data_IF_860747739568
#
_entry.id   IF_860747739568
#
_cell.length_a   1.000
_cell.length_b   1.000
_cell.length_c   1.000
_cell.angle_alpha   90.00
_cell.angle_beta   90.00
_cell.angle_gamma   90.00
#
_symmetry.space_group_name_H-M   'P 1'
#
loop_
_entity.id
_entity.type
_entity.pdbx_description
1 polymer ?
#
# COMPACT_ATOMS: atom_id res chain seq x y z
N UNK A 1 0.28 21.95 9.44
CA UNK A 1 0.78 20.98 8.88
C UNK A 1 1.33 20.84 7.76
N UNK A 2 2.35 19.94 6.51
CA UNK A 2 2.81 19.49 5.61
C UNK A 2 2.69 18.36 5.45
N UNK A 3 2.16 18.04 4.03
CA UNK A 3 1.99 16.82 3.79
C UNK A 3 2.68 16.11 2.30
N UNK A 4 3.34 15.42 2.57
CA UNK A 4 4.59 14.71 1.67
C UNK A 4 4.17 13.55 0.76
N UNK A 5 3.74 13.17 -0.26
CA UNK A 5 3.26 12.12 -0.96
C UNK A 5 4.89 11.06 -1.11
N UNK A 6 4.76 10.38 -0.88
CA UNK A 6 5.86 9.19 -1.49
C UNK A 6 5.50 7.83 -2.19
N UNK A 7 6.38 8.19 -3.52
CA UNK A 7 6.07 7.20 -4.45
C UNK A 7 7.14 6.55 -5.53
N UNK A 8 6.83 5.56 -6.08
CA UNK A 8 7.95 4.94 -6.74
C UNK A 8 7.88 3.89 -7.28
N UNK A 9 8.76 3.22 -7.85
CA UNK A 9 8.28 1.87 -8.33
C UNK A 9 8.57 0.34 -7.11
N UNK A 10 8.49 -0.64 -7.49
CA UNK A 10 8.63 -1.92 -6.42
C UNK A 10 10.17 -1.98 -6.24
N UNK A 11 10.42 -1.95 -5.02
CA UNK A 11 11.75 -2.11 -4.76
C UNK A 11 13.05 -0.90 -4.47
N UNK A 12 12.75 0.25 -5.01
CA UNK A 12 12.88 1.65 -5.39
C UNK A 12 14.15 2.03 -4.29
N UNK A 13 13.13 1.54 -2.97
CA UNK A 13 13.84 2.15 -1.36
C UNK A 13 12.88 3.04 -0.95
N UNK A 14 11.29 3.52 -1.30
CA UNK A 14 10.57 4.06 -0.25
C UNK A 14 10.06 3.81 0.79
N UNK A 15 10.17 3.10 1.62
CA UNK A 15 10.26 2.60 3.14
C UNK A 15 11.40 2.86 3.55
N UNK A 16 13.01 2.61 3.16
CA UNK A 16 14.18 3.21 3.73
C UNK A 16 13.88 4.81 3.32
N UNK A 17 13.28 5.55 2.59
CA UNK A 17 13.22 6.66 2.37
C UNK A 17 12.27 7.57 3.65
N UNK A 18 10.93 7.13 3.75
CA UNK A 18 10.48 6.86 4.55
C UNK A 18 10.83 6.79 6.04
N UNK A 19 11.50 5.65 6.69
CA UNK A 19 12.19 5.67 7.72
C UNK A 19 13.42 6.65 8.18
N UNK A 20 14.32 6.41 7.23
CA UNK A 20 15.04 8.35 7.10
C UNK A 20 14.18 9.80 7.55
N UNK A 21 13.29 9.71 7.18
CA UNK A 21 12.46 10.66 7.22
C UNK A 21 11.45 11.23 9.27
N UNK A 22 11.55 9.58 9.47
CA UNK A 22 10.94 9.26 10.74
C UNK A 22 11.92 9.82 11.76
N UNK A 23 13.27 8.91 11.00
CA UNK A 23 14.63 9.17 12.32
C UNK A 23 14.71 10.93 12.49
N UNK A 24 14.49 11.57 11.39
CA UNK A 24 14.27 13.42 11.25
C UNK A 24 13.35 13.81 12.20
N UNK A 25 12.04 13.39 12.22
CA UNK A 25 11.28 13.59 13.21
C UNK A 25 9.70 13.66 12.12
N UNK A 26 10.04 13.34 10.86
CA UNK A 26 8.52 13.29 10.07
C UNK A 26 7.97 12.15 10.45
N UNK A 27 6.42 12.45 10.66
CA UNK A 27 5.10 11.40 10.93
C UNK A 27 4.97 11.05 9.57
N UNK A 28 4.89 9.25 9.98
CA UNK A 28 5.10 8.34 8.69
C UNK A 28 3.73 7.69 9.14
N UNK A 29 2.83 8.14 7.66
CA UNK A 29 1.28 6.89 7.64
C UNK A 29 2.01 5.95 6.42
N UNK A 30 1.76 4.58 6.79
CA UNK A 30 2.30 3.96 6.15
C UNK A 30 0.65 2.85 5.54
N UNK A 31 0.81 3.47 3.94
CA UNK A 31 -0.63 3.05 3.19
C UNK A 31 -0.77 1.43 3.44
N UNK A 32 0.24 0.69 3.33
CA UNK A 32 0.49 -0.47 3.17
C UNK A 32 0.05 -1.46 4.32
N UNK A 33 0.25 -0.49 5.56
CA UNK A 33 -0.12 -0.81 7.16
C UNK A 33 -1.54 -0.96 7.28
N UNK A 34 -2.01 0.01 6.49
CA UNK A 34 -3.55 0.88 6.48
C UNK A 34 -4.15 -0.43 5.64
N UNK A 35 -3.95 -0.33 4.40
CA UNK A 35 -4.46 -1.55 3.74
C UNK A 35 -4.76 -3.00 4.16
N UNK A 36 -3.77 -3.43 5.16
CA UNK A 36 -3.81 -4.66 5.78
C UNK A 36 -4.82 -4.53 6.56
N UNK A 37 -5.16 -3.35 7.65
CA UNK A 37 -5.55 -2.77 8.39
C UNK A 37 -7.08 -3.05 8.51
N UNK A 38 -7.51 -2.40 7.55
CA UNK A 38 -8.90 -2.30 6.76
C UNK A 38 -9.73 -3.18 6.69
N UNK A 39 -8.68 -4.51 6.05
CA UNK A 39 -9.26 -5.63 5.73
C UNK A 39 -9.25 -6.83 6.52
N UNK A 40 -9.18 -6.23 8.05
CA UNK A 40 -9.20 -6.93 9.28
C UNK A 40 -10.65 -7.65 9.37
N UNK A 41 -10.47 -8.88 10.69
CA UNK A 41 -11.81 -9.65 10.88
C UNK A 41 -12.99 -8.43 11.38
N UNK A 42 -13.97 -8.35 10.83
CA UNK A 42 -14.82 -7.41 11.87
C UNK A 42 -15.32 -6.01 11.40
N UNK A 43 -13.72 -5.95 10.13
CA UNK A 43 -14.02 -4.71 9.85
C UNK A 43 -15.15 -4.46 8.36
N UNK A 44 -15.61 -2.88 8.25
CA UNK A 44 -16.54 -2.60 6.82
C UNK A 44 -16.16 -3.55 5.68
N UNK A 45 -14.68 -3.30 5.03
CA UNK A 45 -13.91 -3.80 4.26
C UNK A 45 -14.13 -5.46 4.02
N UNK A 46 -13.30 -5.66 5.18
CA UNK A 46 -13.10 -7.33 5.16
C UNK A 46 -14.95 -7.73 5.16
N UNK A 47 -16.27 -7.20 5.32
CA UNK A 47 -17.29 -8.07 5.38
C UNK A 47 -17.55 -8.05 3.85
N UNK A 48 -17.25 -6.56 2.97
CA UNK A 48 -17.97 -6.29 1.58
C UNK A 48 -16.90 -7.57 0.56
N UNK A 49 -15.81 -7.72 1.34
CA UNK A 49 -14.60 -8.40 0.38
C UNK A 49 -15.86 -10.40 0.62
N UNK A 50 -15.84 -10.36 1.56
CA UNK A 50 -16.65 -11.84 1.83
C UNK A 50 -17.71 -12.09 1.32
N UNK A 51 -18.29 -11.08 1.26
CA UNK A 51 -19.86 -10.98 0.22
C UNK A 51 -19.81 -10.68 -1.09
N UNK A 52 -18.96 -10.59 -1.54
CA UNK A 52 -18.34 -10.72 -2.68
C UNK A 52 -17.53 -11.79 -4.15
N UNK A 53 -16.74 -12.06 -2.80
CA UNK A 53 -15.81 -13.07 -3.19
C UNK A 53 -16.01 -14.80 -2.62
N UNK A 54 -17.07 -14.50 -1.84
CA UNK A 54 -17.45 -15.46 -0.96
C UNK A 54 -16.43 -16.25 0.85
N UNK A 55 -16.44 -16.68 1.22
CA UNK A 55 -15.96 -17.23 2.74
C UNK A 55 -14.67 -18.33 2.23
N UNK A 56 -14.76 -18.69 1.00
CA UNK A 56 -13.64 -19.89 0.39
C UNK A 56 -12.11 -19.30 1.05
N UNK A 57 -12.03 -17.62 0.30
CA UNK A 57 -10.98 -16.73 0.32
C UNK A 57 -10.74 -16.79 2.04
N UNK A 58 -11.11 -17.27 2.93
CA UNK A 58 -10.79 -17.10 4.44
C UNK A 58 -9.80 -18.22 4.76
N UNK A 59 -9.33 -17.61 5.75
CA UNK A 59 -8.10 -19.02 6.85
C UNK A 59 -9.16 -18.97 7.74
N UNK A 60 -8.69 -20.08 8.92
CA UNK A 60 -9.83 -20.64 9.90
C UNK A 60 -9.67 -19.13 10.65
N UNK A 61 -8.92 -18.53 11.05
CA UNK A 61 -9.13 -17.29 11.97
C UNK A 61 -9.46 -16.68 11.73
N UNK A 62 -10.61 -16.69 10.66
CA UNK A 62 -10.94 -15.92 9.55
C UNK A 62 -10.75 -14.54 8.90
N UNK A 63 -8.98 -14.40 8.89
CA UNK A 63 -8.33 -13.52 8.37
C UNK A 63 -8.50 -14.35 6.80
N UNK A 64 -8.14 -12.67 5.95
CA UNK A 64 -8.32 -13.03 4.51
C UNK A 64 -7.10 -13.98 4.02
N UNK A 65 -6.92 -15.19 3.35
CA UNK A 65 -5.89 -15.81 2.79
C UNK A 65 -5.56 -14.97 1.89
N UNK A 66 -4.60 -14.19 1.60
CA UNK A 66 -4.34 -13.16 0.68
C UNK A 66 -3.37 -13.77 -0.90
N UNK A 67 -2.98 -15.32 -0.61
CA UNK A 67 -2.36 -16.18 -1.66
C UNK A 67 -3.64 -16.61 -2.36
N UNK A 68 -4.73 -17.11 -1.88
CA UNK A 68 -5.99 -17.36 -2.35
C UNK A 68 -6.93 -16.32 -3.34
N UNK A 69 -6.67 -15.12 -2.35
CA UNK A 69 -7.12 -13.69 -2.98
C UNK A 69 -6.43 -13.14 -4.40
N UNK A 70 -5.23 -13.17 -3.90
CA UNK A 70 -3.97 -13.36 -4.82
C UNK A 70 -4.46 -13.68 -6.45
N UNK A 71 -4.24 -15.14 -6.36
CA UNK A 71 -4.79 -16.28 -7.13
C UNK A 71 -5.98 -15.42 -8.29
N UNK A 72 -6.84 -15.27 -7.00
CA UNK A 72 -8.40 -14.78 -8.06
C UNK A 72 -8.19 -13.49 -9.25
N UNK A 73 -7.49 -12.64 -8.03
CA UNK A 73 -7.79 -11.39 -8.73
C UNK A 73 -6.47 -11.12 -9.56
N UNK A 74 -5.84 -12.37 -9.95
CA UNK A 74 -3.88 -11.89 -10.90
C UNK A 74 -4.62 -12.24 -12.32
N UNK A 75 -5.79 -13.14 -12.07
CA UNK A 75 -6.18 -13.51 -13.50
C UNK A 75 -7.76 -13.26 -14.03
N UNK A 76 -7.66 -11.94 -13.13
CA UNK A 76 -9.38 -11.65 -13.35
C UNK A 76 -9.06 -10.01 -13.09
N UNK A 77 -9.03 -9.02 -14.24
CA UNK A 77 -8.81 -7.65 -14.18
C UNK A 77 -10.39 -7.31 -13.80
N UNK A 78 -11.14 -7.47 -14.07
CA UNK A 78 -12.53 -7.17 -13.25
C UNK A 78 -12.79 -7.74 -11.78
N UNK A 79 -12.45 -8.32 -11.45
CA UNK A 79 -12.57 -9.17 -9.65
C UNK A 79 -11.27 -8.15 -9.24
N UNK A 80 -9.86 -7.63 -9.68
CA UNK A 80 -8.77 -6.85 -9.13
C UNK A 80 -9.65 -5.41 -9.16
N UNK A 81 -10.53 -4.89 -10.31
CA UNK A 81 -11.04 -3.82 -9.61
C UNK A 81 -12.40 -3.78 -9.07
N UNK A 82 -13.38 -4.59 -8.95
CA UNK A 82 -14.00 -4.69 -7.88
C UNK A 82 -13.43 -5.04 -6.59
N UNK A 83 -12.37 -5.16 -5.82
CA UNK A 83 -11.49 -5.67 -5.05
C UNK A 83 -11.03 -4.20 -4.39
N UNK A 84 -10.57 -3.32 -5.30
CA UNK A 84 -9.78 -1.81 -5.49
C UNK A 84 -11.13 -0.95 -4.85
N UNK A 85 -11.99 -0.93 -5.39
CA UNK A 85 -13.25 -0.60 -5.24
C UNK A 85 -13.92 -0.94 -4.18
N UNK A 86 -13.63 -2.03 -3.71
CA UNK A 86 -14.54 -2.19 -1.73
C UNK A 86 -13.27 -1.26 -1.42
N UNK A 87 -12.02 -1.94 -1.16
CA UNK A 87 -10.71 -1.52 -0.40
C UNK A 87 -10.71 0.06 -0.28
N UNK A 88 -10.20 1.07 -1.57
CA UNK A 88 -9.92 1.75 -1.71
C UNK A 88 -10.22 3.00 -0.69
N UNK A 89 -11.71 2.88 -0.78
CA UNK A 89 -12.61 4.19 0.24
C UNK A 89 -12.27 3.87 1.46
N UNK A 90 -11.95 2.30 2.57
CA UNK A 90 -11.55 2.30 3.57
C UNK A 90 -10.55 3.14 3.87
N UNK A 91 -9.64 2.85 2.79
CA UNK A 91 -7.66 2.84 2.86
C UNK A 91 -7.89 4.40 3.45
N UNK A 92 -8.71 5.61 2.59
CA UNK A 92 -8.57 6.76 2.29
C UNK A 92 -9.25 7.38 3.59
N UNK A 93 -10.74 7.23 4.11
CA UNK A 93 -10.99 7.34 4.92
C UNK A 93 -10.14 6.94 6.23
N UNK A 94 -8.93 6.34 6.64
CA UNK A 94 -8.14 5.71 7.69
C UNK A 94 -7.04 6.81 7.74
N UNK A 95 -6.59 7.04 6.39
CA UNK A 95 -5.77 7.97 6.20
C UNK A 95 -5.88 9.76 6.85
N UNK A 96 -7.32 9.97 6.32
CA UNK A 96 -7.87 11.11 6.65
C UNK A 96 -8.11 11.45 7.85
N UNK A 97 -8.30 10.16 8.80
CA UNK A 97 -8.43 9.64 10.29
C UNK A 97 -7.01 10.48 10.54
N UNK A 98 -6.21 9.61 10.67
CA UNK A 98 -4.50 9.69 10.77
C UNK A 98 -4.10 11.20 11.04
N UNK A 99 -4.54 11.66 9.59
CA UNK A 99 -4.25 13.17 9.18
C UNK A 99 -4.62 14.34 10.36
N UNK A 100 -6.03 13.72 10.89
CA UNK A 100 -6.82 14.24 11.62
C UNK A 100 -6.43 14.84 12.88
N UNK A 101 -5.68 13.45 13.34
CA UNK A 101 -5.29 12.69 14.61
C UNK A 101 -4.02 13.49 14.85
N UNK A 102 -2.84 13.58 13.77
CA UNK A 102 -1.79 13.90 13.38
C UNK A 102 -1.94 15.55 13.79
N UNK A 103 -3.21 16.43 13.40
CA UNK A 103 -2.95 17.40 13.26
C UNK A 103 -3.65 18.08 14.80
N UNK A 104 -4.44 17.33 15.44
CA UNK A 104 -5.44 18.07 16.83
C UNK A 104 -3.72 17.82 17.53
N UNK A 105 -2.77 16.51 17.52
CA UNK A 105 -1.76 16.23 18.63
C UNK A 105 -0.73 17.26 18.25
N UNK A 106 -0.43 17.50 17.26
CA UNK A 106 0.93 17.94 17.36
C UNK A 106 0.90 19.42 16.78
N UNK A 107 -0.55 19.87 16.10
CA UNK A 107 -0.50 21.01 15.67
C UNK A 107 0.16 21.72 14.52
N UNK A 108 0.29 22.70 13.88
CA UNK A 108 1.10 23.49 13.03
C UNK A 108 2.52 22.63 12.57
N UNK A 109 3.00 22.72 11.65
CA UNK A 109 4.43 22.85 11.65
C UNK A 109 4.90 21.00 11.75
N UNK A 110 4.44 20.00 11.76
CA UNK A 110 4.60 18.96 11.37
C UNK A 110 4.74 18.37 9.80
N UNK A 111 6.04 17.87 9.05
CA UNK A 111 5.73 17.26 7.96
C UNK A 111 5.58 15.84 8.59
N UNK A 112 4.63 15.18 7.50
CA UNK A 112 4.16 13.96 7.63
C UNK A 112 4.03 13.11 6.58
N UNK A 113 4.66 12.37 6.16
CA UNK A 113 5.03 11.57 5.04
C UNK A 113 3.76 10.46 4.76
N UNK A 114 3.41 10.48 3.96
CA UNK A 114 2.53 9.41 3.32
C UNK A 114 3.52 8.25 2.26
N UNK A 115 3.37 7.29 2.92
CA UNK A 115 4.02 5.86 1.57
C UNK A 115 2.94 5.65 1.34
N UNK A 116 2.62 5.39 0.07
CA UNK A 116 1.28 5.10 -0.72
C UNK A 116 1.53 4.41 -1.80
N UNK A 117 1.67 3.16 -2.38
CA UNK A 117 2.13 2.67 -3.25
C UNK A 117 0.47 2.66 -4.57
N UNK A 118 -0.11 3.15 -3.84
CA UNK A 118 -1.15 3.62 -4.89
C UNK A 118 -1.89 5.44 -5.08
N UNK A 119 -0.54 5.93 -4.88
CA UNK A 119 -0.65 7.38 -4.52
C UNK A 119 -0.83 7.94 -5.89
N UNK A 120 -1.03 7.92 -6.58
CA UNK A 120 -1.77 8.42 -7.87
C UNK A 120 -3.17 8.03 -8.17
N UNK A 121 -3.25 6.96 -8.46
CA UNK A 121 -4.49 5.90 -8.72
C UNK A 121 -5.80 6.16 -7.99
N UNK A 122 -5.57 6.77 -6.69
CA UNK A 122 -6.08 6.99 -5.85
C UNK A 122 -6.80 8.32 -5.60
N UNK A 123 -6.02 9.50 -6.59
CA UNK A 123 -5.82 10.60 -6.45
C UNK A 123 -5.08 11.69 -5.17
N UNK A 124 -4.52 10.63 -4.20
CA UNK A 124 -3.68 11.17 -2.92
C UNK A 124 -2.89 12.80 -3.21
N UNK A 125 -2.24 12.08 -4.06
CA UNK A 125 -1.40 13.10 -4.45
C UNK A 125 -1.76 14.64 -5.41
N UNK A 126 -3.12 14.55 -5.37
CA UNK A 126 -3.42 15.52 -5.24
C UNK A 126 -3.97 16.76 -4.18
N UNK A 127 -3.80 16.40 -2.85
CA UNK A 127 -3.91 16.74 -1.70
C UNK A 127 -2.76 16.59 -0.86
N UNK A 128 -1.29 16.19 -1.63
CA UNK A 128 0.03 16.50 -1.05
C UNK A 128 0.25 17.96 -1.24
N UNK A 129 1.47 18.44 -0.51
CA UNK A 129 2.10 19.53 -0.86
C UNK A 129 3.11 19.56 -1.79
N UNK A 130 3.61 18.65 -1.76
CA UNK A 130 4.94 18.38 -2.50
C UNK A 130 4.43 16.24 -2.93
N UNK A 131 5.09 16.07 -3.59
CA UNK A 131 5.36 14.52 -3.97
C UNK A 131 6.59 14.16 -4.29
N UNK A 132 7.32 13.62 -3.78
CA UNK A 132 8.71 12.85 -3.65
C UNK A 132 8.44 11.32 -4.39
N UNK A 133 9.06 11.17 -5.64
CA UNK A 133 9.04 10.01 -6.38
C UNK A 133 10.22 9.41 -6.17
N UNK A 134 10.70 7.93 -5.49
CA UNK A 134 12.04 7.54 -4.86
C UNK A 134 12.17 6.22 -5.77
N UNK A 135 13.33 6.51 -6.84
CA UNK A 135 13.57 5.52 -7.69
C UNK A 135 14.92 4.91 -7.82
N UNK A 136 15.41 3.97 -8.17
CA UNK A 136 16.02 3.21 -8.58
C UNK A 136 16.55 2.18 -9.77
N UNK A 137 17.51 2.03 -10.10
CA UNK A 137 17.80 1.40 -11.83
C UNK A 137 17.14 -0.05 -11.34
N UNK A 138 16.97 -0.65 -12.94
CA UNK A 138 15.78 -2.03 -13.25
C UNK A 138 16.65 -2.71 -12.39
N UNK A 139 18.14 -3.13 -12.53
CA UNK A 139 18.87 -3.75 -12.02
C UNK A 139 19.06 -4.27 -10.57
N UNK A 140 19.17 -2.76 -9.82
CA UNK A 140 19.53 -2.84 -8.51
C UNK A 140 17.94 -3.06 -8.23
N UNK A 141 16.90 -2.69 -8.75
CA UNK A 141 15.63 -3.17 -7.89
C UNK A 141 15.23 -4.37 -8.10
N UNK A 142 15.79 -5.31 -9.40
CA UNK A 142 15.62 -6.75 -9.34
C UNK A 142 16.28 -7.58 -8.81
N UNK A 143 17.98 -7.22 -7.71
CA UNK A 143 18.48 -7.73 -7.01
C UNK A 143 17.46 -7.57 -5.55
N UNK A 144 17.21 -6.66 -5.32
CA UNK A 144 16.63 -6.23 -3.89
C UNK A 144 15.26 -7.09 -4.11
N UNK A 145 14.63 -7.31 -5.37
CA UNK A 145 13.35 -8.17 -5.49
C UNK A 145 13.95 -9.83 -4.78
N UNK A 146 15.02 -9.80 -5.77
CA UNK A 146 15.21 -12.02 -5.36
C UNK A 146 15.88 -11.61 -4.09
N UNK A 147 16.46 -10.79 -3.25
CA UNK A 147 17.02 -11.19 -1.84
C UNK A 147 15.71 -10.99 -1.19
N UNK A 148 14.43 -10.54 -1.54
CA UNK A 148 13.38 -10.18 -0.24
C UNK A 148 12.17 -11.83 -0.96
N UNK A 149 12.53 -12.64 -1.80
CA UNK A 149 11.99 -13.64 -2.42
C UNK A 149 11.04 -13.64 -3.03
N UNK A 150 10.66 -12.13 -3.57
CA UNK A 150 9.73 -12.01 -4.11
C UNK A 150 9.62 -11.58 -5.67
N UNK A 151 10.66 -11.95 -6.29
CA UNK A 151 10.64 -13.10 -7.81
C UNK A 151 11.17 -14.38 -7.45
N UNK A 152 10.69 -15.86 -7.60
CA UNK A 152 11.27 -17.05 -8.14
C UNK A 152 11.28 -16.91 -9.48
N UNK A 153 12.13 -16.58 -9.84
CA UNK A 153 12.28 -17.64 -11.43
C UNK A 153 11.40 -16.96 -12.88
N UNK A 154 12.52 -15.76 -13.02
CA UNK A 154 12.09 -15.67 -14.85
C UNK A 154 13.72 -16.27 -15.10
N UNK A 155 13.56 -17.52 -14.98
CA UNK A 155 14.91 -18.31 -16.33
C UNK A 155 14.26 -19.48 -16.39
N UNK A 156 14.06 -19.97 -17.42
CA UNK A 156 14.90 -20.43 -18.84
C UNK A 156 13.86 -19.99 -19.97
N UNK A 157 14.91 -19.21 -20.96
CA UNK A 157 14.72 -19.19 -22.53
C UNK A 157 13.82 -17.79 -23.16
N UNK A 158 15.05 -16.92 -22.91
CA UNK A 158 15.14 -16.35 -24.56
C UNK A 158 16.45 -15.75 -24.41
N UNK A 159 17.86 -16.41 -24.68
CA UNK A 159 18.91 -15.80 -25.26
C UNK A 159 18.21 -16.14 -27.01
N UNK A 160 17.42 -15.77 -27.87
CA UNK A 160 17.70 -15.43 -29.38
C UNK A 160 17.77 -13.75 -29.72
#
# INVERSE_FOLDING_TARGET
>A
MKLVGVTGPIASGKTSFAAMLAEKGALVIDADAIARDVVKPGKPAWQQIINYFGEDILQPNREIDRRKLGEIVFNAPEKLASLNKIVHPHVIAQIDRELENIERQYGNGQIVVVDVPLLIEVGLHKRCDLVVVVTADEDIRFARLLKQGLCKGANEGSKR
#
